data_IF_364690141693
#
_entry.id   IF_364690141693
#
_cell.length_a   1.000
_cell.length_b   1.000
_cell.length_c   1.000
_cell.angle_alpha   90.00
_cell.angle_beta   90.00
_cell.angle_gamma   90.00
#
_symmetry.space_group_name_H-M   'P 1'
#
loop_
_entity.id
_entity.type
_entity.pdbx_description
1 polymer ?
#
# COMPACT_ATOMS: atom_id res chain seq x y z
N UNK A 1 5.10 23.60 5.95
CA UNK A 1 4.41 23.02 4.55
C UNK A 1 3.81 21.65 5.26
N UNK A 2 2.93 21.21 5.25
CA UNK A 2 1.52 20.34 5.77
C UNK A 2 2.60 18.72 6.18
N UNK A 3 2.72 18.13 6.99
CA UNK A 3 2.21 16.46 7.74
C UNK A 3 2.85 15.92 7.03
N UNK A 4 3.84 16.16 5.93
CA UNK A 4 4.57 15.23 5.00
C UNK A 4 6.01 14.68 5.06
N UNK A 5 6.35 15.18 6.13
CA UNK A 5 8.05 14.79 6.67
C UNK A 5 7.86 13.93 7.43
N UNK A 6 6.87 13.02 8.12
CA UNK A 6 7.34 12.02 9.43
C UNK A 6 6.76 10.98 9.28
N UNK A 7 6.27 10.81 8.27
CA UNK A 7 5.36 9.31 7.11
C UNK A 7 5.49 9.70 5.74
N UNK A 8 6.55 9.36 4.79
CA UNK A 8 6.43 9.40 3.39
C UNK A 8 6.53 7.76 3.37
N UNK A 9 5.55 6.58 3.84
CA UNK A 9 5.60 5.47 3.16
C UNK A 9 5.83 5.46 1.70
N UNK A 10 6.77 4.70 1.24
CA UNK A 10 6.81 4.47 -0.03
C UNK A 10 6.13 4.28 -0.99
N UNK A 11 5.05 3.64 -0.25
CA UNK A 11 3.57 4.09 -1.08
C UNK A 11 3.11 5.49 -1.38
N UNK A 12 3.49 6.12 -1.08
CA UNK A 12 3.52 7.30 -1.75
C UNK A 12 4.57 8.22 -2.87
N UNK A 13 5.37 7.29 -3.21
CA UNK A 13 6.27 7.57 -4.12
C UNK A 13 5.59 7.82 -5.34
N UNK A 14 6.36 8.74 -6.90
CA UNK A 14 6.11 8.90 -7.74
C UNK A 14 5.91 7.83 -8.79
N UNK A 15 6.95 6.69 -8.55
CA UNK A 15 7.31 5.60 -9.41
C UNK A 15 6.41 4.75 -8.79
N UNK A 16 5.80 3.58 -9.81
CA UNK A 16 4.48 2.77 -8.96
C UNK A 16 5.22 1.44 -8.73
N UNK A 17 6.57 0.91 -9.05
CA UNK A 17 7.15 0.01 -8.52
C UNK A 17 7.78 -0.01 -7.57
N UNK A 18 7.97 1.37 -6.57
CA UNK A 18 8.81 1.45 -5.41
C UNK A 18 7.62 1.62 -4.73
N UNK A 19 6.08 1.94 -4.79
CA UNK A 19 5.35 1.48 -4.45
C UNK A 19 4.63 0.11 -4.24
N UNK A 20 4.91 -0.56 -5.62
CA UNK A 20 4.17 -1.84 -5.07
C UNK A 20 4.88 -2.84 -4.46
N UNK A 21 6.52 -2.23 -4.17
CA UNK A 21 7.35 -2.90 -3.53
C UNK A 21 7.35 -2.94 -2.00
N UNK A 22 6.31 -1.34 -1.53
CA UNK A 22 6.00 -0.99 -0.53
C UNK A 22 5.18 -1.51 0.60
N UNK A 23 4.14 -1.86 -0.61
CA UNK A 23 2.52 -2.22 -0.19
C UNK A 23 3.18 -4.04 0.09
N UNK A 24 3.67 -4.81 -1.02
CA UNK A 24 3.82 -6.14 -0.72
C UNK A 24 4.66 -5.89 1.09
N UNK A 25 5.52 -5.25 1.04
CA UNK A 25 6.30 -5.34 2.87
C UNK A 25 4.84 -5.01 3.89
N UNK A 26 4.00 -4.42 3.67
CA UNK A 26 3.12 -3.77 4.48
C UNK A 26 2.22 -4.69 5.16
N UNK A 27 1.99 -4.46 6.25
CA UNK A 27 1.41 -5.61 7.60
C UNK A 27 -0.09 -4.73 7.88
N UNK A 28 0.45 -3.64 7.68
CA UNK A 28 -1.23 -2.66 8.23
C UNK A 28 -2.06 -2.78 7.08
N UNK A 29 -3.03 -3.73 7.63
CA UNK A 29 -4.39 -3.65 6.76
C UNK A 29 -5.35 -2.52 6.42
N UNK A 30 -5.21 -1.61 7.57
CA UNK A 30 -6.28 -0.03 7.13
C UNK A 30 -5.29 0.78 6.21
N UNK A 31 -3.71 0.50 6.45
CA UNK A 31 -2.79 1.18 5.36
C UNK A 31 -3.11 0.88 3.46
N UNK A 32 -2.88 -0.82 3.11
CA UNK A 32 -3.67 -1.54 2.32
C UNK A 32 -4.99 -0.87 1.35
N UNK A 33 -5.60 -1.06 2.82
CA UNK A 33 -7.41 -0.63 2.04
C UNK A 33 -6.92 1.18 1.62
N UNK A 34 -6.59 1.74 2.45
CA UNK A 34 -6.27 3.24 1.55
C UNK A 34 -5.06 2.73 0.36
N UNK A 35 -4.49 2.41 0.39
CA UNK A 35 -4.13 2.13 -1.19
C UNK A 35 -5.23 1.81 -2.45
N UNK A 36 -5.65 0.92 -2.02
CA UNK A 36 -7.07 0.23 -2.89
C UNK A 36 -7.82 1.11 -3.01
N UNK A 37 -8.07 2.32 -2.42
CA UNK A 37 -8.93 3.12 -2.49
C UNK A 37 -8.18 4.60 -3.22
N UNK A 38 -7.30 4.89 -3.39
CA UNK A 38 -6.97 6.12 -3.55
C UNK A 38 -5.30 6.41 -4.74
N UNK A 39 -4.71 5.01 -4.81
CA UNK A 39 -3.87 4.76 -5.34
C UNK A 39 -4.68 4.82 -6.95
N UNK A 40 -3.60 5.48 -8.15
CA UNK A 40 -3.98 5.88 -9.60
C UNK A 40 -3.66 4.83 -10.31
N UNK A 41 -2.70 3.75 -9.97
CA UNK A 41 -2.05 2.63 -10.91
C UNK A 41 -2.69 1.22 -10.63
N UNK A 42 -3.68 0.23 -11.50
CA UNK A 42 -3.93 -0.18 -10.92
C UNK A 42 -3.67 -1.66 -10.68
N UNK A 43 -2.18 -1.22 -11.19
CA UNK A 43 -1.22 -2.72 -10.95
C UNK A 43 -0.78 -2.54 -9.37
N UNK A 44 -0.46 -1.30 -9.05
CA UNK A 44 -0.38 -1.25 -7.17
C UNK A 44 -1.78 -1.25 -6.36
N UNK A 45 -2.84 -1.04 -6.80
CA UNK A 45 -4.27 -1.74 -6.41
C UNK A 45 -4.61 -2.81 -6.39
N UNK A 46 -3.93 -3.64 -7.18
CA UNK A 46 -4.04 -5.31 -7.40
C UNK A 46 -3.30 -6.09 -6.60
N UNK A 47 -1.61 -5.37 -6.40
CA UNK A 47 -0.53 -5.83 -5.44
C UNK A 47 -1.20 -5.66 -3.69
N UNK A 48 -2.10 -4.52 -3.49
CA UNK A 48 -2.38 -4.23 -2.34
C UNK A 48 -3.86 -5.02 -2.21
N UNK A 49 -4.64 -5.31 -3.06
CA UNK A 49 -5.98 -6.35 -2.74
C UNK A 49 -5.38 -7.79 -1.99
N UNK A 50 -4.13 -8.37 -2.91
CA UNK A 50 -3.64 -9.58 -3.15
C UNK A 50 -2.97 -9.56 -1.58
N UNK A 51 -2.20 -8.72 -0.93
CA UNK A 51 -1.44 -8.45 0.06
C UNK A 51 -2.53 -8.36 1.55
N UNK A 52 -3.15 -7.61 1.20
CA UNK A 52 -4.39 -7.70 2.07
C UNK A 52 -5.41 -9.00 2.30
N UNK A 53 -5.65 -9.22 1.39
CA UNK A 53 -6.14 -10.98 1.51
C UNK A 53 -5.08 -11.93 2.29
N UNK A 54 -3.80 -11.79 1.67
CA UNK A 54 -2.20 -12.97 2.21
C UNK A 54 -2.53 -12.67 3.75
N UNK A 55 -2.67 -11.64 4.10
CA UNK A 55 -2.39 -11.21 6.03
C UNK A 55 -3.74 -11.23 6.65
N UNK A 56 -4.99 -11.42 5.97
CA UNK A 56 -6.25 -11.50 6.39
C UNK A 56 -6.30 -12.40 6.74
N UNK A 57 -6.17 -14.00 5.69
CA UNK A 57 -6.01 -15.71 5.58
C UNK A 57 -5.13 -15.64 6.94
N UNK A 58 -4.17 -15.38 6.51
CA UNK A 58 -3.15 -15.35 7.60
C UNK A 58 -3.63 -15.93 9.30
N UNK A 59 -4.57 -15.16 9.56
CA UNK A 59 -5.32 -14.62 10.86
C UNK A 59 -6.33 -15.33 10.77
N UNK A 60 -6.69 -16.41 10.15
CA UNK A 60 -8.15 -16.91 10.63
C UNK A 60 -7.47 -19.06 10.71
#
# INVERSE_FOLDING_TARGET
MAFRDLFLPKIAHSNPEVRKKAVMSESDAGLLQRVIENDKDPEVVETARRRLSEITEVTA
#
